data_IF_789585885155
#
_entry.id   IF_789585885155
#
_cell.length_a   1.000
_cell.length_b   1.000
_cell.length_c   1.000
_cell.angle_alpha   90.00
_cell.angle_beta   90.00
_cell.angle_gamma   90.00
#
_symmetry.space_group_name_H-M   'P 1'
#
loop_
_entity.id
_entity.type
_entity.pdbx_description
1 polymer ?
#
# COMPACT_ATOMS: atom_id res chain seq x y z
N UNK A 1 0.98 -11.12 -6.57
CA UNK A 1 2.05 -10.73 -5.53
C UNK A 1 3.27 -10.20 -5.92
N UNK A 2 3.63 -9.20 -5.58
CA UNK A 2 4.90 -8.24 -6.07
C UNK A 2 5.77 -8.82 -4.62
N UNK A 3 6.67 -9.22 -5.17
CA UNK A 3 7.97 -9.58 -4.12
C UNK A 3 9.13 -8.62 -4.22
N UNK A 4 9.45 -8.28 -2.69
CA UNK A 4 10.06 -6.81 -2.03
C UNK A 4 11.60 -7.87 -1.99
N UNK A 5 11.89 -7.43 -3.14
CA UNK A 5 13.71 -7.30 -2.75
C UNK A 5 14.38 -5.91 -3.13
N UNK A 6 13.54 -4.63 -3.30
CA UNK A 6 13.92 -3.39 -4.03
C UNK A 6 13.19 -2.76 -3.63
N UNK A 7 13.35 -0.95 -3.54
CA UNK A 7 12.76 0.14 -3.32
C UNK A 7 11.92 0.39 -4.54
N UNK A 8 10.86 -0.38 -4.35
CA UNK A 8 9.64 -0.53 -5.69
C UNK A 8 8.09 0.10 -5.89
N UNK A 9 7.47 0.48 -6.49
CA UNK A 9 6.61 1.21 -6.86
C UNK A 9 5.06 0.46 -7.55
N UNK A 10 4.46 0.24 -6.84
CA UNK A 10 2.87 -0.08 -7.05
C UNK A 10 1.93 0.19 -7.76
N UNK A 11 1.47 -0.22 -8.77
CA UNK A 11 0.51 0.65 -9.47
C UNK A 11 -1.02 -0.08 -9.06
N UNK A 12 -1.71 0.08 -8.04
CA UNK A 12 -2.99 -0.75 -7.95
C UNK A 12 -4.12 -0.18 -8.54
N UNK A 13 -4.83 -0.94 -9.26
CA UNK A 13 -5.91 -0.27 -9.83
C UNK A 13 -7.12 -0.13 -8.46
N UNK A 14 -7.64 1.35 -8.51
CA UNK A 14 -8.78 1.71 -7.51
C UNK A 14 -10.05 1.87 -8.10
N UNK A 15 -10.90 2.07 -7.61
CA UNK A 15 -12.49 2.70 -7.91
C UNK A 15 -12.24 3.86 -8.73
N UNK A 16 -11.06 4.97 -7.98
CA UNK A 16 -11.47 6.76 -8.30
C UNK A 16 -10.43 6.64 -9.78
N UNK A 17 -9.75 5.21 -10.19
CA UNK A 17 -8.24 5.32 -10.82
C UNK A 17 -6.71 5.22 -9.75
N UNK A 18 -6.36 4.53 -10.36
CA UNK A 18 -4.63 3.55 -9.82
C UNK A 18 -4.31 4.48 -9.06
N UNK A 19 -4.09 3.76 -7.63
CA UNK A 19 -3.35 3.81 -6.39
C UNK A 19 -1.93 3.61 -6.52
N UNK A 20 -0.71 4.66 -6.13
CA UNK A 20 0.71 4.11 -5.95
C UNK A 20 0.86 4.13 -4.99
N UNK A 21 1.37 2.78 -4.70
CA UNK A 21 1.88 2.52 -3.45
C UNK A 21 3.43 2.34 -3.32
N UNK A 22 4.19 2.80 -2.44
CA UNK A 22 5.95 2.63 -2.91
C UNK A 22 6.31 1.84 -1.42
N UNK A 23 6.80 1.00 -1.70
CA UNK A 23 7.74 0.20 -0.50
C UNK A 23 8.94 0.01 -0.68
N UNK A 24 9.77 -0.09 0.65
CA UNK A 24 10.97 0.36 0.50
C UNK A 24 11.46 -0.27 2.13
N UNK A 25 12.09 -1.82 1.65
CA UNK A 25 12.27 -1.94 2.55
C UNK A 25 11.15 -3.04 3.11
N UNK A 26 11.54 -3.09 4.89
CA UNK A 26 10.19 -3.23 5.45
C UNK A 26 8.96 -2.08 6.39
N UNK A 27 8.89 -1.12 5.20
CA UNK A 27 7.59 -0.29 4.96
C UNK A 27 7.55 -0.17 4.14
N UNK A 28 5.66 0.44 3.78
CA UNK A 28 5.22 0.97 2.43
C UNK A 28 4.27 1.73 3.25
N UNK A 29 4.52 2.55 1.77
CA UNK A 29 3.15 4.06 2.11
C UNK A 29 2.54 4.12 0.67
N UNK A 30 1.08 4.86 0.62
CA UNK A 30 0.67 5.42 -0.56
C UNK A 30 0.95 6.60 -0.96
N UNK A 31 1.85 6.52 -1.77
CA UNK A 31 2.69 8.16 -2.36
C UNK A 31 1.50 8.77 -3.11
N UNK A 32 0.71 8.21 -4.00
CA UNK A 32 -0.87 8.76 -4.57
C UNK A 32 -1.99 8.28 -4.73
N UNK A 33 -2.82 9.09 -4.81
CA UNK A 33 -4.27 8.39 -5.09
C UNK A 33 -5.11 9.46 -5.61
N UNK A 34 -6.16 8.99 -6.62
CA UNK A 34 -7.02 10.20 -6.89
C UNK A 34 -8.12 10.32 -5.59
N UNK A 35 -7.99 10.11 -4.53
CA UNK A 35 -9.13 10.33 -3.65
C UNK A 35 -9.12 11.97 -3.32
N UNK A 36 -9.83 12.74 -3.25
CA UNK A 36 -10.02 13.74 -2.65
C UNK A 36 -9.64 13.88 -1.24
N UNK A 37 -9.58 12.80 -0.33
CA UNK A 37 -9.66 12.74 1.12
C UNK A 37 -7.79 12.81 1.36
N UNK A 38 -6.91 12.46 0.24
CA UNK A 38 -5.64 11.64 0.56
C UNK A 38 -5.34 11.25 2.00
N UNK A 39 -6.53 11.07 3.11
CA UNK A 39 -5.79 10.38 4.34
C UNK A 39 -5.17 9.19 4.33
N UNK A 40 -5.17 8.16 3.15
CA UNK A 40 -4.07 6.97 2.95
C UNK A 40 -2.15 7.69 2.61
N UNK A 41 -2.57 9.13 1.92
CA UNK A 41 -1.04 9.57 1.43
C UNK A 41 -0.80 9.82 3.02
N UNK A 42 -1.46 11.11 3.52
CA UNK A 42 -1.04 12.07 4.95
C UNK A 42 -0.56 10.54 5.89
N UNK A 43 -0.74 9.47 6.18
CA UNK A 43 -0.51 8.21 6.77
C UNK A 43 0.93 7.77 6.49
N UNK A 44 1.27 8.28 5.25
CA UNK A 44 2.54 7.87 5.11
C UNK A 44 3.36 6.71 5.26
N UNK A 45 4.44 6.39 5.46
CA UNK A 45 4.80 5.26 5.95
C UNK A 45 4.50 4.19 7.03
N UNK A 46 3.74 3.01 6.84
CA UNK A 46 3.53 1.82 7.72
C UNK A 46 5.15 1.05 7.97
N UNK A 47 5.25 1.01 8.81
CA UNK A 47 6.65 0.07 9.82
C UNK A 47 6.51 -0.93 10.14
N UNK A 48 5.27 -1.47 11.14
CA UNK A 48 4.63 -2.25 12.12
C UNK A 48 3.50 -3.23 11.69
N UNK A 49 3.94 -4.29 11.67
CA UNK A 49 2.87 -5.57 11.21
C UNK A 49 1.80 -5.57 11.90
N UNK A 50 0.95 -5.38 11.31
CA UNK A 50 -0.78 -5.20 11.42
C UNK A 50 -1.19 -4.00 11.33
N UNK A 51 -0.14 -2.70 10.67
CA UNK A 51 -0.62 -1.59 10.38
C UNK A 51 -1.21 -1.61 9.51
N UNK A 52 -2.57 -0.83 9.23
CA UNK A 52 -3.28 -0.79 7.75
C UNK A 52 -3.63 0.68 7.57
N UNK A 53 -3.19 0.86 5.85
CA UNK A 53 -3.59 1.98 5.77
C UNK A 53 -5.21 1.91 4.56
N UNK A 54 -6.09 2.82 4.61
CA UNK A 54 -7.18 3.05 4.16
C UNK A 54 -7.69 3.81 3.42
N UNK A 55 -7.79 3.29 2.43
CA UNK A 55 -8.13 4.69 1.42
C UNK A 55 -10.29 3.95 0.74
N UNK A 56 -10.92 4.11 2.03
CA UNK A 56 -12.39 4.11 2.02
C UNK A 56 -13.44 4.55 0.84
N UNK A 57 -12.70 5.47 -0.19
CA UNK A 57 -13.26 6.07 -1.21
C UNK A 57 -12.64 5.41 -2.30
N UNK A 58 -11.32 5.66 -2.88
CA UNK A 58 -10.81 4.30 -3.77
C UNK A 58 -11.26 2.89 -3.75
N UNK A 59 -11.53 2.55 -2.21
CA UNK A 59 -11.94 1.26 -1.93
C UNK A 59 -10.66 0.02 -1.85
N UNK A 60 -9.44 1.22 -1.41
CA UNK A 60 -8.02 0.19 -1.53
C UNK A 60 -7.75 0.38 -0.11
N UNK A 61 -7.34 -1.17 0.48
CA UNK A 61 -6.65 -1.27 1.44
C UNK A 61 -5.54 -2.12 1.51
N UNK A 62 -3.89 -0.96 2.23
CA UNK A 62 -2.64 -1.86 2.13
C UNK A 62 -2.95 -2.16 3.71
N UNK A 63 -2.47 -3.68 3.49
CA UNK A 63 -1.99 -3.85 5.30
C UNK A 63 -0.63 -4.78 5.46
N UNK A 64 0.26 -4.26 6.32
CA UNK A 64 1.50 -4.84 6.63
C UNK A 64 1.41 -5.81 7.55
N UNK A 65 1.56 -7.07 6.41
CA UNK A 65 1.61 -8.58 7.50
C UNK A 65 3.00 -8.94 7.66
N UNK A 66 3.14 -9.36 9.30
CA UNK A 66 4.17 -9.76 10.08
C UNK A 66 3.84 -11.32 9.91
N UNK A 67 5.33 -11.32 9.22
CA UNK A 67 5.66 -12.93 9.08
C UNK A 67 7.16 -13.21 8.57
N UNK A 68 7.36 -14.05 8.39
CA UNK A 68 9.06 -14.55 8.30
C UNK A 68 9.17 -14.34 6.91
N UNK A 69 8.42 -13.97 6.37
CA UNK A 69 8.67 -14.32 4.43
C UNK A 69 6.89 -13.10 4.24
N UNK A 70 7.14 -12.00 2.82
CA UNK A 70 6.07 -11.46 2.42
C UNK A 70 5.39 -11.87 1.40
N UNK A 71 4.77 -12.41 1.48
CA UNK A 71 3.92 -13.28 0.08
C UNK A 71 2.34 -13.15 0.12
N UNK A 72 1.87 -12.09 -0.72
CA UNK A 72 0.62 -12.21 -0.89
C UNK A 72 -0.03 -12.16 -2.57
N UNK A 73 -0.52 -13.42 -3.35
CA UNK A 73 -0.74 -13.24 -4.49
C UNK A 73 -2.10 -12.84 -4.12
N UNK A 74 -2.73 -11.94 -5.19
CA UNK A 74 -4.05 -12.69 -5.64
C UNK A 74 -4.34 -12.10 -7.06
N UNK A 75 -4.74 -12.91 -8.02
CA UNK A 75 -5.53 -12.96 -9.13
C UNK A 75 -6.63 -12.27 -9.36
#
# INVERSE_FOLDING_TARGET
MIELPADTALSVPGRLGPVMIEVSGLRARVSDSPCPGQYCVMQSWISEPGEVVVCAPSGVWVRLEGGDSPDAVSY
#
